data_IF_671231979988
#
_entry.id   IF_671231979988
#
_cell.length_a   1.000
_cell.length_b   1.000
_cell.length_c   1.000
_cell.angle_alpha   90.00
_cell.angle_beta   90.00
_cell.angle_gamma   90.00
#
_symmetry.space_group_name_H-M   'P 1'
#
loop_
_entity.id
_entity.type
_entity.pdbx_description
1 polymer ?
#
# COMPACT_ATOMS: atom_id res chain seq x y z
N UNK A 1 38.86 7.51 -29.61
CA UNK A 1 38.00 6.74 -30.36
C UNK A 1 36.43 6.05 -29.33
N UNK A 2 35.63 7.23 -28.81
CA UNK A 2 34.85 6.83 -27.69
C UNK A 2 33.46 6.14 -28.40
N UNK A 3 33.29 4.87 -27.94
CA UNK A 3 32.64 4.09 -28.45
C UNK A 3 30.84 4.89 -27.85
N UNK A 4 30.12 5.34 -28.99
CA UNK A 4 28.80 5.57 -29.02
C UNK A 4 28.33 4.09 -28.29
N UNK A 5 27.36 4.39 -26.93
CA UNK A 5 27.22 3.17 -26.70
C UNK A 5 25.78 3.67 -26.21
N UNK A 6 24.92 3.51 -27.58
CA UNK A 6 23.83 3.46 -28.22
C UNK A 6 22.78 2.33 -27.19
N UNK A 7 22.74 2.64 -26.43
CA UNK A 7 21.92 2.27 -25.20
C UNK A 7 20.32 1.61 -26.10
N UNK A 8 19.96 0.28 -26.20
CA UNK A 8 18.46 0.06 -27.16
C UNK A 8 17.23 0.79 -26.63
N UNK A 9 17.16 1.89 -27.86
CA UNK A 9 15.44 2.43 -27.61
C UNK A 9 14.72 1.45 -26.63
N UNK A 10 14.26 2.39 -25.41
CA UNK A 10 12.94 1.89 -24.96
C UNK A 10 12.14 1.62 -25.71
N UNK A 11 11.24 0.49 -25.21
CA UNK A 11 10.24 -0.32 -25.85
C UNK A 11 9.11 0.90 -26.40
N UNK A 12 8.42 1.44 -26.84
CA UNK A 12 7.67 2.26 -26.89
C UNK A 12 5.81 2.08 -26.30
N UNK A 13 5.78 2.91 -25.51
CA UNK A 13 4.11 2.67 -24.60
C UNK A 13 3.08 2.74 -25.26
N UNK A 14 2.80 1.55 -24.54
CA UNK A 14 1.70 1.05 -24.92
C UNK A 14 0.37 1.85 -24.09
N UNK A 15 -0.50 1.92 -25.13
CA UNK A 15 -1.86 2.52 -24.65
C UNK A 15 -3.07 2.06 -24.91
N UNK A 16 -4.36 2.34 -24.07
CA UNK A 16 -5.52 1.23 -24.69
C UNK A 16 -6.74 2.68 -23.73
N UNK A 17 -7.57 2.25 -24.41
CA UNK A 17 -8.77 3.23 -23.66
C UNK A 17 -9.98 2.00 -23.10
N UNK A 18 -10.99 2.40 -22.39
CA UNK A 18 -11.67 1.71 -22.00
C UNK A 18 -13.28 2.62 -21.47
N UNK A 19 -14.28 2.26 -22.34
CA UNK A 19 -15.82 2.81 -22.33
C UNK A 19 -16.44 2.06 -21.35
N UNK A 20 -17.58 3.01 -21.49
CA UNK A 20 -18.33 2.80 -20.31
C UNK A 20 -19.11 1.14 -20.31
N UNK A 21 -19.59 0.94 -21.48
CA UNK A 21 -20.05 -0.40 -21.83
C UNK A 21 -18.61 -1.66 -21.72
N UNK A 22 -17.56 -1.24 -21.24
CA UNK A 22 -16.06 -2.07 -21.11
C UNK A 22 -15.69 -2.47 -22.38
N UNK A 23 -15.90 -1.81 -23.61
CA UNK A 23 -15.33 -1.78 -24.79
C UNK A 23 -13.98 -1.17 -24.45
N UNK A 24 -13.31 -2.24 -25.00
CA UNK A 24 -11.32 -1.86 -25.27
C UNK A 24 -11.05 -1.77 -26.49
N UNK A 25 -10.05 -0.62 -26.35
CA UNK A 25 -9.69 0.04 -28.18
C UNK A 25 -7.95 -0.08 -27.64
N UNK A 26 -7.34 -0.05 -28.58
CA UNK A 26 -5.90 -0.28 -28.29
C UNK A 26 -5.26 -1.72 -28.00
N UNK A 27 -3.99 -1.34 -27.19
CA UNK A 27 -2.94 -2.61 -26.96
C UNK A 27 -2.68 -2.78 -25.04
N UNK A 28 -3.14 -3.35 -24.49
CA UNK A 28 -2.61 -3.30 -23.07
C UNK A 28 -1.43 -4.22 -22.85
N UNK A 29 -1.58 -5.07 -23.87
CA UNK A 29 -0.14 -6.28 -24.09
C UNK A 29 -0.74 -7.36 -23.43
N UNK A 30 -2.00 -7.85 -22.54
CA UNK A 30 -2.35 -8.53 -21.79
C UNK A 30 -3.28 -8.90 -22.40
N UNK A 31 -3.93 -8.94 -23.28
CA UNK A 31 -5.22 -9.82 -23.86
C UNK A 31 -6.53 -9.53 -23.52
N UNK A 32 -6.45 -7.89 -22.94
CA UNK A 32 -7.89 -7.31 -22.52
C UNK A 32 -7.83 -7.63 -20.62
N UNK A 33 -6.69 -8.24 -20.42
CA UNK A 33 -7.11 -8.48 -18.85
C UNK A 33 -6.47 -7.48 -18.14
N UNK A 34 -6.00 -6.89 -18.54
CA UNK A 34 -4.68 -5.44 -17.90
C UNK A 34 -6.30 -4.66 -17.47
N UNK A 35 -6.74 -4.37 -18.79
CA UNK A 35 -7.76 -3.40 -18.83
C UNK A 35 -9.10 -3.52 -18.18
N UNK A 36 -9.37 -5.49 -18.06
CA UNK A 36 -10.66 -5.58 -17.22
C UNK A 36 -9.89 -5.45 -15.61
N UNK A 37 -9.38 -5.94 -15.26
CA UNK A 37 -8.53 -5.82 -13.73
C UNK A 37 -8.44 -4.02 -13.25
N UNK A 38 -8.01 -3.08 -14.24
CA UNK A 38 -7.47 -2.13 -14.06
C UNK A 38 -9.31 -1.24 -14.05
N UNK A 39 -10.21 -1.61 -14.73
CA UNK A 39 -11.17 -0.81 -14.54
C UNK A 39 -12.17 -1.43 -13.30
N UNK A 40 -11.86 -2.58 -13.03
CA UNK A 40 -12.27 -3.15 -11.55
C UNK A 40 -11.73 -2.19 -10.03
N UNK A 41 -10.67 -2.25 -10.38
CA UNK A 41 -9.48 -1.37 -9.29
C UNK A 41 -9.62 -0.29 -9.30
N UNK A 42 -10.10 0.69 -10.55
CA UNK A 42 -10.72 1.88 -10.55
C UNK A 42 -12.19 1.90 -10.16
N UNK A 43 -13.20 0.94 -10.37
CA UNK A 43 -14.24 1.23 -9.54
C UNK A 43 -14.50 1.25 -8.15
N UNK A 44 -13.29 0.23 -7.63
CA UNK A 44 -13.21 -0.22 -6.11
C UNK A 44 -12.94 1.13 -5.57
N UNK A 45 -11.81 1.78 -6.37
CA UNK A 45 -11.14 2.84 -6.11
C UNK A 45 -11.91 4.24 -5.59
N UNK A 46 -13.23 4.23 -6.59
CA UNK A 46 -14.03 5.43 -6.76
C UNK A 46 -14.99 4.97 -5.57
N UNK A 47 -15.23 3.98 -4.94
CA UNK A 47 -16.00 4.08 -3.91
C UNK A 47 -15.38 4.39 -2.56
N UNK A 48 -13.82 4.76 -2.32
CA UNK A 48 -13.02 4.96 -1.33
C UNK A 48 -13.47 6.59 -1.34
N UNK A 49 -13.89 7.18 -2.29
CA UNK A 49 -14.28 8.84 -1.79
C UNK A 49 -15.21 8.91 -1.13
N UNK A 50 -16.17 8.15 -0.63
CA UNK A 50 -17.46 7.98 -0.02
C UNK A 50 -17.08 7.69 1.76
N UNK A 51 -15.39 7.13 1.75
CA UNK A 51 -15.29 6.75 3.19
C UNK A 51 -14.45 7.94 3.29
N UNK A 52 -13.50 8.23 2.34
CA UNK A 52 -12.46 9.52 2.74
C UNK A 52 -12.69 11.07 2.65
N UNK A 53 -13.69 11.42 1.92
CA UNK A 53 -13.80 12.67 1.81
C UNK A 53 -13.26 12.79 0.79
N UNK A 54 -12.41 12.48 -0.37
CA UNK A 54 -11.03 12.54 -1.16
C UNK A 54 -11.84 13.07 -2.75
N UNK A 55 -12.77 13.08 -2.86
CA UNK A 55 -13.55 13.44 -4.52
C UNK A 55 -13.09 12.45 -4.92
N UNK A 56 -13.91 12.50 -6.33
CA UNK A 56 -13.94 11.85 -7.30
C UNK A 56 -12.11 11.31 -7.75
N UNK A 57 -11.93 9.85 -8.00
CA UNK A 57 -10.66 9.52 -8.73
C UNK A 57 -10.54 10.05 -9.60
N UNK A 58 -9.57 10.67 -10.06
CA UNK A 58 -9.20 11.18 -11.31
C UNK A 58 -7.26 10.75 -11.73
N UNK A 59 -6.99 9.69 -11.40
CA UNK A 59 -5.72 9.02 -12.16
C UNK A 59 -5.26 7.62 -11.01
N UNK A 60 -5.11 6.50 -11.65
CA UNK A 60 -4.50 5.49 -11.28
C UNK A 60 -2.91 5.61 -11.85
N UNK A 61 -1.95 5.83 -10.83
CA UNK A 61 -0.51 5.35 -11.40
C UNK A 61 -0.23 4.34 -10.25
N UNK A 62 0.78 3.57 -11.18
CA UNK A 62 1.75 2.26 -10.30
C UNK A 62 3.15 2.73 -10.12
N UNK A 63 3.98 2.47 -8.78
CA UNK A 63 5.42 2.13 -9.21
C UNK A 63 5.62 0.70 -9.36
N UNK A 64 6.31 0.45 -10.49
CA UNK A 64 6.90 -0.91 -10.71
C UNK A 64 7.71 -1.08 -11.74
N UNK A 65 8.55 -2.11 -11.94
CA UNK A 65 9.08 -2.25 -13.38
C UNK A 65 8.07 -1.96 -14.88
N UNK A 66 7.10 -2.05 -14.09
CA UNK A 66 6.05 -2.00 -15.48
C UNK A 66 4.46 -1.30 -15.03
N UNK A 67 5.16 0.11 -14.92
CA UNK A 67 4.63 1.38 -14.59
C UNK A 67 3.30 1.59 -15.93
N UNK A 68 1.78 1.43 -14.82
CA UNK A 68 0.57 1.69 -15.83
C UNK A 68 -0.08 3.06 -14.99
N UNK A 69 -0.40 4.01 -15.70
CA UNK A 69 -0.88 5.12 -15.73
C UNK A 69 -2.38 5.64 -15.99
N UNK A 70 -3.27 5.74 -15.57
CA UNK A 70 -4.42 5.62 -15.84
C UNK A 70 -5.25 6.75 -15.56
N UNK A 71 -5.19 7.59 -16.88
CA UNK A 71 -6.88 8.49 -16.14
C UNK A 71 -7.66 8.15 -16.39
N UNK A 72 -8.96 8.18 -15.49
CA UNK A 72 -10.26 7.96 -15.05
C UNK A 72 -11.23 8.96 -15.51
N UNK A 73 -12.22 8.40 -15.89
CA UNK A 73 -13.53 8.87 -16.27
C UNK A 73 -14.81 8.56 -15.50
N UNK A 74 -15.76 8.95 -15.69
CA UNK A 74 -16.84 8.71 -14.89
C UNK A 74 -18.36 8.95 -15.69
N UNK A 75 -18.87 8.20 -16.54
CA UNK A 75 -20.37 8.60 -17.22
C UNK A 75 -21.52 9.07 -16.23
N UNK A 76 -22.44 9.62 -16.48
CA UNK A 76 -23.30 9.90 -16.17
C UNK A 76 -24.06 8.94 -15.48
N UNK A 77 -23.74 7.58 -15.99
CA UNK A 77 -24.69 6.52 -15.15
C UNK A 77 -23.34 5.95 -13.90
N UNK A 78 -22.33 6.64 -13.56
CA UNK A 78 -21.25 6.25 -12.92
C UNK A 78 -20.61 5.13 -13.15
N UNK A 79 -20.35 5.36 -14.39
CA UNK A 79 -19.80 3.89 -15.11
C UNK A 79 -18.21 4.60 -15.29
N UNK A 80 -17.13 3.77 -14.88
CA UNK A 80 -15.91 3.85 -15.28
C UNK A 80 -15.65 3.89 -16.50
N UNK A 81 -14.56 5.05 -16.94
CA UNK A 81 -14.31 4.79 -18.56
C UNK A 81 -12.61 5.30 -17.97
N UNK A 82 -11.69 4.93 -18.82
CA UNK A 82 -9.94 5.04 -18.78
C UNK A 82 -9.36 5.10 -20.22
N UNK A 83 -8.46 6.01 -19.92
CA UNK A 83 -7.49 6.11 -20.60
C UNK A 83 -6.20 5.77 -20.28
N UNK A 84 -5.26 4.79 -20.54
CA UNK A 84 -3.92 4.17 -20.08
C UNK A 84 -2.74 4.36 -20.79
N UNK A 85 -1.84 4.20 -20.55
CA UNK A 85 -0.45 3.88 -20.91
C UNK A 85 0.38 3.11 -19.85
N UNK A 86 0.77 1.97 -20.97
CA UNK A 86 1.91 1.06 -19.83
C UNK A 86 3.28 1.34 -20.30
N UNK A 87 4.20 1.37 -19.59
CA UNK A 87 5.37 1.84 -20.28
C UNK A 87 6.48 0.83 -19.00
N UNK A 88 7.34 0.00 -19.96
CA UNK A 88 7.95 -1.13 -19.45
C UNK A 88 9.60 -0.13 -18.73
N UNK A 89 9.83 -0.48 -17.72
CA UNK A 89 10.34 0.18 -17.11
C UNK A 89 11.94 -1.03 -16.61
N UNK A 90 13.24 -0.64 -15.95
CA UNK A 90 14.12 -1.55 -15.52
C UNK A 90 13.53 -1.98 -14.07
N UNK A 91 13.45 -3.30 -13.89
CA UNK A 91 13.63 -3.97 -12.62
C UNK A 91 14.61 -2.97 -11.08
N UNK A 92 13.94 -2.42 -10.13
CA UNK A 92 14.28 -1.64 -9.52
C UNK A 92 14.77 -2.96 -8.47
N UNK A 93 16.38 -2.48 -8.00
CA UNK A 93 16.38 -3.99 -6.83
C UNK A 93 16.40 -2.94 -5.79
N UNK A 94 15.40 -3.78 -4.78
CA UNK A 94 15.09 -3.37 -3.32
C UNK A 94 16.30 -3.02 -2.54
N UNK A 95 15.93 -1.59 -2.23
CA UNK A 95 17.31 -1.07 -1.19
C UNK A 95 17.62 -2.14 0.24
N UNK A 96 18.74 -2.44 0.36
CA UNK A 96 19.22 -2.92 2.22
C UNK A 96 18.85 -2.59 3.10
N UNK A 97 18.07 -3.12 3.96
CA UNK A 97 18.03 -2.03 5.33
C UNK A 97 18.41 -3.25 6.52
N UNK A 98 19.06 -3.06 7.58
CA UNK A 98 19.43 -3.20 8.31
C UNK A 98 18.55 -2.92 9.57
N UNK A 99 18.08 -3.81 10.20
CA UNK A 99 16.63 -3.91 11.05
C UNK A 99 17.49 -4.52 12.06
N UNK A 100 17.89 -3.20 13.42
CA UNK A 100 17.89 -3.63 14.48
C UNK A 100 17.18 -3.67 15.54
N UNK A 101 16.96 -5.06 15.98
CA UNK A 101 15.98 -5.22 17.25
C UNK A 101 14.46 -6.11 16.45
N UNK A 102 14.38 -7.28 16.85
CA UNK A 102 13.46 -7.79 16.07
C UNK A 102 12.62 -9.18 17.75
N UNK A 103 11.76 -7.93 18.62
CA UNK A 103 10.69 -9.27 19.54
C UNK A 103 9.18 -8.06 19.76
N UNK A 104 9.46 -6.83 19.13
CA UNK A 104 8.14 -6.22 19.42
C UNK A 104 7.64 -5.56 17.89
N UNK A 105 6.13 -6.53 17.59
CA UNK A 105 5.60 -6.18 15.96
C UNK A 105 4.88 -4.72 16.46
N UNK A 106 4.20 -4.70 17.23
CA UNK A 106 3.47 -2.98 17.45
C UNK A 106 4.39 -1.99 17.48
N UNK A 107 5.88 -1.91 18.17
CA UNK A 107 7.09 -1.30 18.56
C UNK A 107 7.24 -0.85 16.52
N UNK A 108 7.56 -1.96 15.92
CA UNK A 108 8.14 -1.61 14.32
C UNK A 108 7.02 -1.02 13.61
N UNK A 109 5.67 -1.73 13.87
CA UNK A 109 4.61 -1.07 13.59
C UNK A 109 4.19 0.57 13.55
N UNK A 110 4.34 1.03 14.92
CA UNK A 110 3.95 2.31 15.31
C UNK A 110 5.79 3.14 14.67
N UNK A 111 6.56 2.79 14.72
CA UNK A 111 8.07 3.19 14.23
C UNK A 111 8.06 3.39 12.47
N UNK A 112 6.89 2.31 11.75
CA UNK A 112 6.64 2.04 10.67
C UNK A 112 5.54 3.43 10.19
N UNK A 113 4.62 3.28 10.59
CA UNK A 113 3.55 4.42 10.75
C UNK A 113 4.29 6.02 11.00
N UNK A 114 5.02 6.03 12.23
CA UNK A 114 5.29 7.45 11.87
C UNK A 114 6.22 7.71 11.02
N UNK A 115 7.51 7.13 10.21
CA UNK A 115 7.77 7.44 9.29
C UNK A 115 7.37 7.06 8.34
N UNK A 116 6.33 6.50 7.80
CA UNK A 116 5.39 7.09 6.59
C UNK A 116 4.78 8.54 6.69
N UNK A 117 3.82 8.62 7.93
CA UNK A 117 3.48 10.12 8.14
C UNK A 117 4.63 11.24 7.96
N UNK A 118 6.03 11.17 8.86
CA UNK A 118 7.01 12.35 8.37
C UNK A 118 7.34 12.62 7.16
N UNK A 119 7.49 11.46 6.34
CA UNK A 119 8.38 11.67 4.64
C UNK A 119 7.01 11.38 3.96
N UNK A 120 6.11 11.25 4.21
CA UNK A 120 4.99 11.54 2.81
C UNK A 120 4.12 12.59 3.31
N UNK A 121 4.28 12.73 4.46
CA UNK A 121 3.36 13.95 4.47
C UNK A 121 1.80 13.30 4.76
N UNK A 122 1.55 12.27 5.41
CA UNK A 122 0.08 11.96 5.36
C UNK A 122 -0.82 12.38 6.36
N UNK A 123 -1.57 12.63 5.97
CA UNK A 123 -2.83 13.09 7.26
C UNK A 123 -3.23 11.90 8.33
N UNK A 124 -3.31 10.75 7.22
CA UNK A 124 -3.88 9.21 8.12
C UNK A 124 -3.31 8.17 7.09
N UNK A 125 -2.93 6.81 7.98
CA UNK A 125 -2.39 5.75 7.25
C UNK A 125 -2.77 4.88 7.93
N UNK A 126 -3.00 3.57 7.75
CA UNK A 126 -2.96 2.07 8.35
C UNK A 126 -2.18 0.91 8.05
N UNK A 127 -2.49 -0.17 8.34
CA UNK A 127 -1.86 -1.38 7.73
C UNK A 127 -2.81 -2.40 8.25
N UNK A 128 -3.24 -2.83 7.15
CA UNK A 128 -4.59 -4.21 7.32
C UNK A 128 -3.89 -5.41 7.24
N UNK A 129 -4.05 -6.42 7.52
CA UNK A 129 -3.91 -7.78 7.69
C UNK A 129 -4.80 -8.01 6.48
N UNK A 130 -4.18 -9.65 5.95
CA UNK A 130 -5.39 -10.56 4.85
C UNK A 130 -6.46 -10.71 5.51
N UNK A 131 -6.64 -10.76 6.45
CA UNK A 131 -7.93 -11.45 7.71
C UNK A 131 -8.61 -10.12 7.93
N UNK A 132 -8.23 -8.88 7.32
CA UNK A 132 -8.91 -7.50 7.61
C UNK A 132 -9.26 -7.23 8.68
N UNK A 133 -7.81 -7.28 9.82
CA UNK A 133 -7.82 -6.69 10.84
C UNK A 133 -6.95 -5.80 10.60
N UNK A 134 -6.86 -4.07 10.86
CA UNK A 134 -5.84 -3.33 11.58
C UNK A 134 -5.19 -3.32 12.18
N UNK A 135 -4.10 -2.99 12.18
CA UNK A 135 -2.89 -3.54 13.45
C UNK A 135 -1.71 -2.74 13.66
N UNK A 136 -2.14 -1.35 12.74
CA UNK A 136 -1.55 -0.30 13.14
C UNK A 136 -2.08 0.62 12.00
N UNK A 137 -2.09 2.02 12.40
CA UNK A 137 -2.60 3.00 12.16
C UNK A 137 -1.34 4.56 12.90
N UNK A 138 -1.76 5.63 11.63
CA UNK A 138 -1.00 6.82 12.39
C UNK A 138 -2.45 7.83 11.92
N UNK A 139 -3.54 8.43 12.93
CA UNK A 139 -4.43 9.25 12.59
C UNK A 139 -3.49 10.78 13.37
N UNK A 140 -4.47 11.94 12.98
CA UNK A 140 -4.60 13.25 13.65
C UNK A 140 -4.94 12.60 14.88
N UNK A 141 -4.59 13.12 16.34
CA UNK A 141 -5.09 13.32 17.56
C UNK A 141 -6.14 14.42 17.79
N UNK A 142 -6.36 15.31 17.14
CA UNK A 142 -7.04 16.29 17.18
C UNK A 142 -7.49 16.71 15.91
N UNK A 143 -8.39 16.89 15.25
CA UNK A 143 -9.44 17.80 13.69
C UNK A 143 -10.51 17.02 13.12
N UNK A 144 -11.47 17.60 13.89
CA UNK A 144 -13.15 17.28 13.04
C UNK A 144 -12.90 16.98 11.68
N UNK A 145 -12.47 16.28 10.75
CA UNK A 145 -12.26 15.71 9.72
C UNK A 145 -13.48 14.93 8.83
N UNK A 146 -13.96 14.70 7.89
CA UNK A 146 -14.42 12.93 7.38
C UNK A 146 -13.62 11.71 8.35
N UNK A 147 -12.47 11.63 8.15
CA UNK A 147 -12.56 10.39 9.15
C UNK A 147 -11.69 10.92 10.56
N UNK A 148 -12.96 11.57 11.35
CA UNK A 148 -12.77 11.50 13.10
C UNK A 148 -13.04 9.84 13.35
N UNK A 149 -13.32 9.13 12.43
CA UNK A 149 -13.49 7.74 13.16
C UNK A 149 -12.43 6.66 12.05
N UNK A 150 -11.55 6.51 13.37
CA UNK A 150 -10.90 5.48 13.18
C UNK A 150 -11.36 3.89 12.71
N UNK A 151 -13.02 3.95 12.79
CA UNK A 151 -14.15 2.98 12.42
C UNK A 151 -13.90 2.83 11.01
N UNK A 152 -13.36 3.63 10.47
CA UNK A 152 -13.85 3.60 8.83
C UNK A 152 -12.40 3.22 8.34
N UNK A 153 -11.30 3.13 8.71
CA UNK A 153 -10.10 2.18 8.29
C UNK A 153 -10.15 1.09 7.63
N UNK A 154 -10.66 0.28 8.37
CA UNK A 154 -10.92 -1.45 8.19
C UNK A 154 -11.79 -1.39 6.50
N UNK A 155 -12.79 -0.40 6.40
CA UNK A 155 -13.30 -0.32 4.83
C UNK A 155 -12.50 0.05 4.03
N UNK A 156 -11.85 1.49 4.34
CA UNK A 156 -10.83 1.53 3.40
C UNK A 156 -9.51 0.42 2.95
N UNK A 157 -9.17 -0.11 4.25
CA UNK A 157 -7.89 -1.08 3.67
C UNK A 157 -8.73 -2.49 3.21
N UNK A 158 -9.80 -2.73 3.20
CA UNK A 158 -10.25 -3.80 2.77
C UNK A 158 -11.04 -2.98 1.26
N UNK A 159 -11.13 -2.53 0.75
CA UNK A 159 -10.94 -1.62 -0.88
C UNK A 159 -9.43 -1.52 -1.36
N UNK A 160 -8.44 -1.37 -0.42
CA UNK A 160 -7.21 -1.12 -0.57
C UNK A 160 -6.34 -2.38 -1.33
N UNK A 161 -6.86 -3.22 -0.20
CA UNK A 161 -6.61 -4.69 -0.40
C UNK A 161 -7.36 -5.49 -1.75
N UNK A 162 -8.76 -4.91 -2.39
CA UNK A 162 -9.26 -5.89 -3.46
C UNK A 162 -8.65 -4.97 -4.25
N UNK A 163 -7.87 -3.30 -4.63
CA UNK A 163 -7.53 -2.82 -5.71
C UNK A 163 -5.76 -3.21 -5.83
N UNK A 164 -5.41 -3.87 -4.61
CA UNK A 164 -4.05 -4.69 -4.95
C UNK A 164 -4.44 -6.26 -5.50
N UNK A 165 -5.49 -6.98 -5.37
CA UNK A 165 -5.96 -8.20 -5.93
C UNK A 165 -6.66 -8.16 -6.57
N UNK A 166 -6.81 -6.79 -7.49
CA UNK A 166 -7.33 -6.65 -8.78
C UNK A 166 -5.96 -6.83 -9.76
N UNK A 167 -5.33 -6.40 -9.47
CA UNK A 167 -3.76 -6.24 -10.47
C UNK A 167 -2.83 -7.21 -9.88
N UNK A 168 -2.50 -7.76 -11.64
CA UNK A 168 -0.69 -8.38 -11.46
C UNK A 168 -0.38 -7.93 -10.29
N UNK A 169 0.94 -8.72 -9.97
CA UNK A 169 1.86 -8.49 -9.20
C UNK A 169 3.05 -7.73 -9.98
N UNK A 170 3.38 -7.88 -10.91
CA UNK A 170 3.95 -7.00 -12.03
C UNK A 170 3.44 -5.53 -12.18
N UNK A 171 2.66 -5.24 -11.78
CA UNK A 171 1.80 -3.81 -12.11
C UNK A 171 2.08 -3.44 -10.71
N UNK A 172 2.16 -4.09 -9.29
CA UNK A 172 2.21 -3.47 -8.24
C UNK A 172 3.01 -3.96 -7.45
N UNK A 173 4.08 -3.67 -7.95
CA UNK A 173 5.38 -4.64 -7.33
C UNK A 173 6.04 -3.58 -6.23
N UNK A 174 5.66 -2.27 -6.18
CA UNK A 174 6.08 -1.57 -5.14
C UNK A 174 4.94 -1.07 -4.43
N UNK A 175 3.97 -0.16 -5.29
CA UNK A 175 2.68 0.46 -5.06
C UNK A 175 1.97 0.76 -6.01
N UNK A 176 0.51 0.66 -5.42
CA UNK A 176 -0.68 1.98 -6.45
C UNK A 176 -0.85 3.15 -5.73
N UNK A 177 -1.04 4.03 -6.71
CA UNK A 177 -0.93 5.74 -6.31
C UNK A 177 -2.45 5.85 -6.94
N UNK A 178 -3.41 6.30 -6.03
CA UNK A 178 -4.92 6.59 -6.46
C UNK A 178 -5.26 8.30 -6.01
N UNK A 179 -5.15 9.26 -7.31
CA UNK A 179 -5.15 10.38 -7.09
C UNK A 179 -6.90 10.75 -7.49
N UNK A 180 -6.83 11.69 -6.36
CA UNK A 180 -8.02 12.42 -5.98
C UNK A 180 -7.90 13.44 -6.22
N UNK A 181 -9.44 14.06 -6.30
CA UNK A 181 -9.75 15.94 -6.70
C UNK A 181 -9.14 16.28 -5.42
N UNK A 182 -8.77 15.77 -3.61
CA UNK A 182 -8.33 15.79 -2.95
C UNK A 182 -7.53 15.68 -2.48
N UNK A 183 -6.38 14.54 -2.75
CA UNK A 183 -5.61 14.37 -2.50
C UNK A 183 -5.00 12.74 -3.15
N UNK A 184 -4.33 11.95 -2.64
CA UNK A 184 -3.32 10.43 -3.31
C UNK A 184 -3.47 9.71 -1.72
N UNK A 185 -4.27 8.46 -2.41
CA UNK A 185 -3.86 7.45 -1.27
C UNK A 185 -2.61 6.37 -2.10
N UNK A 186 -2.11 6.09 -1.10
CA UNK A 186 -0.99 5.31 -1.66
C UNK A 186 -1.45 3.59 -0.90
N UNK A 187 -1.34 3.21 -1.74
CA UNK A 187 -1.43 1.05 -1.61
C UNK A 187 -0.43 0.68 -1.92
N UNK A 188 0.03 -0.14 -0.60
CA UNK A 188 1.34 -1.18 -1.19
C UNK A 188 0.87 -2.05 -0.27
N UNK A 189 1.36 -3.69 -0.99
CA UNK A 189 1.54 -4.76 -0.59
C UNK A 189 2.51 -5.16 0.42
N UNK A 190 1.90 -5.77 1.19
CA UNK A 190 3.48 -6.13 2.19
C UNK A 190 2.84 -7.81 2.49
N UNK A 191 3.49 -8.57 1.13
CA UNK A 191 2.86 -9.83 1.26
C UNK A 191 1.52 -9.76 1.64
N UNK A 192 0.73 -11.00 2.45
CA UNK A 192 -0.64 -10.91 2.23
C UNK A 192 -1.59 -9.85 2.72
N UNK A 193 -0.43 -8.40 2.98
CA UNK A 193 -1.77 -7.37 3.89
C UNK A 193 -0.96 -6.24 2.95
N UNK A 194 -1.62 -5.07 3.49
CA UNK A 194 -1.81 -4.02 2.59
C UNK A 194 -1.41 -2.73 3.60
N UNK A 195 -0.55 -1.97 3.28
CA UNK A 195 0.00 -0.30 3.42
C UNK A 195 -1.06 -0.10 2.84
N UNK A 196 -1.56 1.22 3.61
CA UNK A 196 -2.61 2.15 2.73
C UNK A 196 -2.49 3.90 3.70
N UNK A 197 -2.16 4.98 2.92
CA UNK A 197 -1.66 5.93 3.36
C UNK A 197 -2.29 7.18 2.53
N UNK A 198 -3.12 8.51 2.92
CA UNK A 198 -3.65 9.50 2.42
C UNK A 198 -2.87 10.76 2.51
N UNK A 199 -2.34 11.41 1.26
CA UNK A 199 -1.46 12.80 1.52
C UNK A 199 -2.39 13.29 0.58
N UNK A 200 -1.92 14.96 0.68
CA UNK A 200 -2.40 15.86 -0.30
C UNK A 200 -1.85 15.24 -1.44
N UNK A 201 -0.11 15.30 -1.83
CA UNK A 201 0.63 14.93 -2.61
C UNK A 201 1.59 14.27 -2.20
N UNK A 202 1.86 13.31 -3.11
CA UNK A 202 3.02 12.05 -2.88
C UNK A 202 4.44 12.15 -4.13
N UNK A 203 5.63 11.81 -3.45
CA UNK A 203 6.35 11.85 -4.33
C UNK A 203 7.22 10.67 -5.02
N UNK A 204 6.87 9.97 -5.66
CA UNK A 204 6.88 8.70 -5.92
C UNK A 204 8.48 8.04 -5.68
N UNK A 205 9.63 8.81 -6.19
CA UNK A 205 10.57 8.38 -5.52
C UNK A 205 10.71 8.42 -4.17
N UNK A 206 10.35 9.44 -3.07
CA UNK A 206 10.41 9.34 -1.94
C UNK A 206 9.30 7.72 -1.42
N UNK A 207 8.66 7.78 -1.92
CA UNK A 207 6.95 6.51 -1.97
C UNK A 207 8.08 5.09 -1.58
N UNK A 208 9.60 5.15 -3.28
CA UNK A 208 9.71 3.69 -3.01
C UNK A 208 10.19 3.09 -2.39
N UNK A 209 11.53 4.03 -1.48
CA UNK A 209 12.23 4.08 -0.77
C UNK A 209 11.20 3.39 0.68
N UNK A 210 9.83 4.77 1.39
CA UNK A 210 9.44 4.05 2.34
C UNK A 210 8.60 2.47 2.59
N UNK A 211 8.20 2.58 1.23
CA UNK A 211 7.41 1.06 0.75
C UNK A 211 8.88 -0.09 1.31
N UNK A 212 10.25 -0.06 0.49
CA UNK A 212 10.90 -0.83 0.97
C UNK A 212 11.47 -0.80 2.00
N UNK A 213 11.35 0.25 3.11
CA UNK A 213 11.94 0.63 4.43
C UNK A 213 11.02 -0.35 4.99
N UNK A 214 9.48 -0.45 5.19
CA UNK A 214 8.45 -0.42 6.07
C UNK A 214 8.33 -2.46 5.37
N UNK A 215 8.75 -2.77 4.33
CA UNK A 215 8.61 -4.49 3.85
C UNK A 215 10.20 -5.05 4.41
N UNK A 216 11.18 -3.89 4.48
CA UNK A 216 12.52 -4.52 5.34
C UNK A 216 12.30 -4.52 6.93
N UNK A 217 11.44 -4.10 6.96
CA UNK A 217 11.28 -3.85 9.02
C UNK A 217 10.38 -4.82 9.19
N UNK A 218 9.02 -4.77 8.01
CA UNK A 218 7.61 -5.68 8.95
C UNK A 218 7.64 -6.64 8.03
N UNK A 219 7.84 -7.87 9.00
CA UNK A 219 8.09 -9.13 8.08
C UNK A 219 6.34 -9.57 8.40
N UNK A 220 5.78 -10.40 7.36
CA UNK A 220 3.95 -10.82 6.73
C UNK A 220 4.08 -11.77 7.64
N UNK A 221 5.11 -12.61 8.18
CA UNK A 221 4.63 -13.71 9.40
C UNK A 221 4.48 -12.78 11.24
N UNK A 222 5.05 -11.68 10.84
CA UNK A 222 4.86 -11.19 12.26
C UNK A 222 3.42 -10.14 12.62
N UNK A 223 3.34 -9.80 11.43
CA UNK A 223 1.98 -8.58 10.80
C UNK A 223 0.91 -10.06 11.49
N UNK A 224 0.83 -11.20 10.66
CA UNK A 224 0.11 -11.87 10.90
C UNK A 224 -0.46 -12.50 12.58
N UNK A 225 0.51 -12.37 13.08
CA UNK A 225 0.16 -12.35 14.44
C UNK A 225 0.02 -11.06 15.47
N UNK A 226 0.47 -10.06 14.75
CA UNK A 226 -0.34 -8.74 15.78
C UNK A 226 -1.74 -8.69 16.01
N UNK A 227 -1.59 -8.11 17.25
CA UNK A 227 -3.14 -7.87 17.65
C UNK A 227 -3.69 -6.53 16.96
N UNK A 228 -5.33 -6.53 16.77
CA UNK A 228 -6.17 -6.07 16.27
C UNK A 228 -5.55 -4.72 16.78
N UNK A 229 -5.49 -3.47 16.54
CA UNK A 229 -5.41 -2.00 17.32
C UNK A 229 -7.20 -1.57 17.56
N UNK A 230 -7.52 -1.79 18.99
CA UNK A 230 -9.28 -1.82 19.53
C UNK A 230 -9.34 -0.11 18.80
N UNK A 231 -9.91 -0.19 17.21
CA UNK A 231 -11.09 1.38 16.80
C UNK A 231 -11.66 2.44 17.49
N UNK A 232 -12.11 2.06 19.16
CA UNK A 232 -13.21 2.30 19.63
C UNK A 232 -13.25 1.87 21.39
N UNK A 233 -11.99 2.01 22.27
CA UNK A 233 -11.81 2.45 23.42
C UNK A 233 -11.45 3.60 24.40
N UNK A 234 -12.61 4.18 24.54
CA UNK A 234 -12.41 5.21 25.34
C UNK A 234 -11.30 4.61 26.49
N UNK A 235 -10.22 5.19 26.56
CA UNK A 235 -9.27 5.81 27.08
C UNK A 235 -8.86 6.64 28.37
N UNK A 236 -10.13 6.40 28.78
CA UNK A 236 -10.64 7.65 29.66
C UNK A 236 -11.43 7.32 30.72
N UNK A 237 -10.89 6.09 31.44
CA UNK A 237 -10.85 5.75 32.77
C UNK A 237 -9.78 4.85 33.29
N UNK A 238 -8.62 4.98 33.97
CA UNK A 238 -7.43 4.41 34.60
C UNK A 238 -6.22 5.02 34.99
N UNK A 239 -6.79 6.50 35.65
CA UNK A 239 -5.47 7.51 36.44
C UNK A 239 -6.05 8.32 37.29
N UNK A 240 -7.36 7.62 38.04
CA UNK A 240 -7.65 8.62 39.84
C UNK A 240 -7.81 7.32 40.84
N UNK A 241 -6.83 6.82 40.89
CA UNK A 241 -6.44 5.57 41.97
C UNK A 241 -5.41 5.22 42.36
N UNK A 242 -4.48 6.11 43.63
CA UNK A 242 -3.59 5.11 44.41
C UNK A 242 -2.12 5.84 44.00
N UNK A 243 -1.70 6.29 44.61
CA UNK A 243 -0.14 6.57 45.63
C UNK A 243 0.69 5.56 45.29
N UNK A 244 2.02 6.02 45.05
CA UNK A 244 2.99 5.52 44.37
C UNK A 244 3.42 4.77 45.75
N UNK A 245 4.14 3.76 45.05
CA UNK A 245 5.89 3.51 46.03
C UNK A 245 6.76 3.57 45.17
N UNK A 246 7.82 4.34 45.48
CA UNK A 246 9.53 4.70 45.23
C UNK A 246 10.41 3.37 44.60
N UNK A 247 10.90 3.60 43.61
CA UNK A 247 12.10 2.28 43.20
C UNK A 247 13.11 2.21 43.58
N UNK A 248 13.31 1.17 43.89
CA UNK A 248 14.89 0.71 43.93
C UNK A 248 15.90 0.08 43.02
N UNK A 249 17.46 0.37 43.05
CA UNK A 249 18.00 0.40 42.34
C UNK A 249 18.46 -1.04 41.46
N UNK A 250 18.82 -0.88 40.26
CA UNK A 250 19.53 -2.16 39.06
C UNK A 250 20.72 -3.29 39.30
N UNK A 251 20.42 -3.69 38.47
CA UNK A 251 21.74 -5.44 38.01
C UNK A 251 21.59 -4.91 36.81
N UNK A 252 22.76 -4.58 36.61
CA UNK A 252 22.89 -4.37 34.73
C UNK A 252 22.88 -5.87 33.93
N UNK A 253 22.28 -5.55 32.94
CA UNK A 253 21.94 -6.53 31.69
C UNK A 253 23.33 -6.83 30.67
N UNK A 254 23.72 -7.95 30.54
CA UNK A 254 24.62 -8.05 29.51
C UNK A 254 25.02 -7.80 28.19
N UNK A 255 25.56 -7.42 27.14
CA UNK A 255 25.53 -7.20 25.89
C UNK A 255 25.01 -8.06 25.55
N UNK A 256 24.02 -7.30 24.53
CA UNK A 256 23.33 -7.65 23.17
C UNK A 256 23.97 -8.43 22.21
N UNK A 257 23.50 -9.77 21.75
CA UNK A 257 24.48 -9.97 20.64
C UNK A 257 23.95 -9.88 19.49
N UNK A 258 25.32 -9.20 18.84
CA UNK A 258 25.48 -8.23 17.47
C UNK A 258 25.31 -9.82 15.86
N UNK A 259 24.45 -9.14 15.45
CA UNK A 259 24.90 -9.37 13.99
C UNK A 259 24.00 -10.89 13.61
N UNK A 260 22.82 -11.02 13.35
CA UNK A 260 22.76 -11.82 12.08
C UNK A 260 22.40 -11.17 10.75
N UNK A 261 23.11 -11.49 9.68
CA UNK A 261 22.72 -10.96 8.36
C UNK A 261 21.54 -12.19 7.89
N UNK A 262 20.55 -11.80 7.56
CA UNK A 262 19.72 -12.49 6.47
C UNK A 262 20.00 -12.59 5.16
N UNK A 263 20.11 -14.23 4.74
CA UNK A 263 20.48 -14.30 3.57
C UNK A 263 18.60 -14.27 2.58
N UNK A 264 18.50 -14.15 1.40
CA UNK A 264 17.36 -13.93 0.79
C UNK A 264 16.93 -15.19 1.38
N UNK A 265 15.43 -15.46 1.15
CA UNK A 265 14.84 -16.14 1.79
C UNK A 265 13.69 -16.04 0.02
N UNK A 266 13.75 -16.93 -0.49
CA UNK A 266 13.08 -16.77 -1.98
C UNK A 266 11.61 -16.35 -2.27
N UNK A 267 11.17 -16.03 -3.34
CA UNK A 267 10.23 -15.53 -3.27
C UNK A 267 9.19 -16.26 -3.41
N UNK A 268 8.26 -16.61 -1.97
CA UNK A 268 7.46 -17.52 -2.21
C UNK A 268 6.09 -16.78 -2.72
N UNK A 269 5.87 -17.92 -3.81
CA UNK A 269 4.45 -17.23 -4.38
C UNK A 269 3.37 -16.86 -4.07
N UNK A 270 3.07 -15.70 -4.25
CA UNK A 270 1.73 -15.15 -3.48
C UNK A 270 0.83 -15.69 -3.94
N UNK A 271 -0.32 -16.26 -2.53
CA UNK A 271 -1.93 -16.66 -3.23
C UNK A 271 -2.14 -15.96 -3.91
N UNK A 272 -2.35 -14.49 -4.50
CA UNK A 272 -3.50 -14.11 -5.52
C UNK A 272 -3.53 -14.45 -6.46
N UNK A 273 -3.32 -15.57 -6.99
CA UNK A 273 -3.06 -16.34 -7.76
C UNK A 273 -3.64 -17.49 -8.87
N UNK A 274 -4.01 -18.11 -7.60
CA UNK A 274 -4.49 -19.15 -7.46
C UNK A 274 -6.19 -19.23 -7.60
N UNK A 275 -7.03 -19.04 -8.65
CA UNK A 275 -8.03 -19.37 -8.97
C UNK A 275 -8.85 -20.48 -10.41
N UNK A 276 -8.39 -21.56 -9.92
CA UNK A 276 -9.23 -22.54 -10.58
C UNK A 276 -9.19 -22.74 -12.18
N UNK A 277 -8.56 -23.46 -13.06
CA UNK A 277 -9.02 -24.38 -13.99
C UNK A 277 -9.41 -25.64 -13.19
N UNK A 278 -10.77 -25.68 -12.95
CA UNK A 278 -11.60 -27.10 -12.85
C UNK A 278 -12.74 -27.11 -13.28
N UNK A 279 -13.07 -27.58 -14.63
CA UNK A 279 -14.00 -28.06 -15.63
C UNK A 279 -14.66 -27.99 -16.64
N UNK A 280 -14.29 -28.59 -17.26
CA UNK A 280 -14.25 -29.10 -18.58
C UNK A 280 -13.78 -30.48 -19.43
N UNK A 281 -14.43 -31.25 -18.65
CA UNK A 281 -14.47 -32.24 -19.62
C UNK A 281 -15.85 -32.68 -20.04
#
# INVERSE_FOLDING_TARGET
MTEYDAGTPAPPARRFTVAADGTVSGDDGDSGRLAVSLRYACRVAGQLEFLTGAGDLEWVSTVSSTAVTARVGWSLAREVTLSAEVEGGAPRPPKEFTVVGGSDVHAALAHCMQRVRQMLGTHWGAVITGDKRVVGAAVPQSGGGVLDSMAALPEVGIRALAVLGALEERYRETCVLLDYAHGTLLVAAIGDHALYAFADKVDTRVVAEIVDEVRAVLSPDDLARADTITTGGTAADSLLGGTEPVPSPSEPAGPPPTGMRYRNVQPRQSRWGRRREQGRE
#
